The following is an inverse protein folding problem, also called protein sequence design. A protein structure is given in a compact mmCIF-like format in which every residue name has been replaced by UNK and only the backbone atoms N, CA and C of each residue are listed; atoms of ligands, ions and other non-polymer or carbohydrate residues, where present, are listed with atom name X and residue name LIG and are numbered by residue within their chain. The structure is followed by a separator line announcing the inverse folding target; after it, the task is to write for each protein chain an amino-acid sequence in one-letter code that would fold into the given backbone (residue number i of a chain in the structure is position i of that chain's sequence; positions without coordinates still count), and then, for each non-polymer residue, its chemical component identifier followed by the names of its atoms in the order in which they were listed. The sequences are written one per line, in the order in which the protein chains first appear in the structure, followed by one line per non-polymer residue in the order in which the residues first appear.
data_IF_773234068062
#
_entry.id   IF_773234068062
#
_cell.length_a   1.000
_cell.length_b   1.000
_cell.length_c   1.000
_cell.angle_alpha   90.00
_cell.angle_beta   90.00
_cell.angle_gamma   90.00
#
_symmetry.space_group_name_H-M   'P 1'
#
loop_
_entity.id
_entity.type
_entity.pdbx_description
1 polymer ?
#
# COMPACT_ATOMS: atom_id res chain seq x y z
N UNK A 1 3.93 -0.22 -7.33
CA UNK A 1 4.52 0.74 -7.40
C UNK A 1 5.11 1.12 -9.18
N UNK A 2 6.40 0.27 -9.74
CA UNK A 2 7.09 0.14 -10.75
C UNK A 2 6.36 -0.06 -11.83
N UNK A 3 5.21 -0.87 -11.85
CA UNK A 3 4.41 -0.81 -13.10
C UNK A 3 3.49 0.88 -13.14
N UNK A 4 2.78 1.30 -12.30
CA UNK A 4 2.23 2.42 -12.34
C UNK A 4 3.53 3.88 -12.99
N UNK A 5 4.58 3.74 -12.66
CA UNK A 5 5.61 4.28 -12.71
C UNK A 5 5.44 4.29 -14.41
N UNK A 6 6.02 2.73 -15.70
CA UNK A 6 6.11 2.67 -16.36
C UNK A 6 4.81 2.99 -17.21
N UNK A 7 3.65 3.55 -16.75
CA UNK A 7 2.40 3.38 -17.27
C UNK A 7 2.30 4.78 -17.50
N UNK A 8 3.03 5.74 -16.59
CA UNK A 8 2.91 7.15 -16.50
C UNK A 8 4.01 7.42 -17.94
N UNK A 9 5.33 6.63 -17.55
CA UNK A 9 6.07 7.46 -18.50
C UNK A 9 5.71 6.59 -19.94
N UNK A 10 4.87 6.06 -20.38
CA UNK A 10 4.38 5.88 -21.49
C UNK A 10 3.09 5.91 -22.43
N UNK A 11 2.46 6.97 -21.10
CA UNK A 11 1.55 8.22 -21.09
C UNK A 11 1.87 9.58 -21.32
N UNK A 12 3.89 9.62 -21.55
CA UNK A 12 4.15 10.90 -21.74
C UNK A 12 4.71 11.69 -20.87
N UNK A 13 4.77 11.33 -19.31
CA UNK A 13 4.96 11.87 -18.79
C UNK A 13 6.64 11.98 -18.51
N UNK A 14 7.45 12.94 -18.29
CA UNK A 14 9.08 12.52 -18.03
C UNK A 14 9.48 11.87 -17.19
N UNK A 15 11.24 11.10 -17.22
CA UNK A 15 11.25 10.74 -16.39
C UNK A 15 11.16 10.85 -14.98
N UNK A 16 11.92 12.68 -14.48
CA UNK A 16 12.46 12.95 -13.71
C UNK A 16 11.04 13.33 -12.62
N UNK A 17 9.98 13.96 -13.41
CA UNK A 17 8.57 14.09 -12.57
C UNK A 17 8.18 12.47 -12.38
N UNK A 18 7.35 11.73 -12.80
CA UNK A 18 7.34 10.40 -12.59
C UNK A 18 8.46 9.90 -11.60
N UNK A 19 9.52 9.63 -11.48
CA UNK A 19 10.49 9.27 -10.34
C UNK A 19 10.40 10.17 -9.14
N UNK A 20 10.08 11.15 -9.24
CA UNK A 20 10.40 12.12 -8.16
C UNK A 20 8.68 11.89 -7.06
N UNK A 21 7.60 12.45 -8.24
CA UNK A 21 6.51 13.11 -7.72
C UNK A 21 5.84 11.58 -7.08
N UNK A 22 5.55 10.37 -7.91
CA UNK A 22 4.96 9.08 -7.68
C UNK A 22 5.73 8.91 -6.67
N UNK A 23 6.55 8.80 -6.41
CA UNK A 23 7.24 8.17 -5.02
C UNK A 23 7.33 8.96 -3.55
N UNK A 24 7.09 10.07 -3.66
CA UNK A 24 6.75 11.30 -2.44
C UNK A 24 5.49 11.69 -2.71
N UNK A 25 4.34 11.51 -3.47
CA UNK A 25 3.33 11.11 -3.00
C UNK A 25 2.93 9.48 -2.79
N UNK A 26 3.29 8.47 -2.92
CA UNK A 26 3.30 7.40 -2.87
C UNK A 26 3.71 7.27 -0.87
N UNK A 27 4.62 7.96 -0.59
CA UNK A 27 4.44 8.44 1.11
C UNK A 27 3.78 9.45 2.25
N UNK A 28 3.51 10.67 0.96
CA UNK A 28 3.27 11.78 2.02
C UNK A 28 1.66 11.90 1.65
N UNK A 29 1.25 11.39 0.39
CA UNK A 29 -0.46 11.59 0.02
C UNK A 29 -0.96 10.13 0.56
N UNK A 30 -0.88 9.86 1.70
CA UNK A 30 -1.69 9.05 2.52
C UNK A 30 -3.41 9.67 3.24
N UNK A 31 -3.84 10.87 2.32
CA UNK A 31 -4.76 11.23 3.03
C UNK A 31 -6.19 10.66 3.32
N UNK A 32 -6.77 9.53 2.22
CA UNK A 32 -7.14 8.84 2.09
C UNK A 32 -7.97 7.64 3.58
N UNK A 33 -6.12 7.50 3.99
CA UNK A 33 -5.98 6.94 5.51
C UNK A 33 -6.93 7.67 6.34
N UNK A 34 -6.15 9.13 6.33
CA UNK A 34 -6.54 10.05 7.61
C UNK A 34 -8.34 10.27 7.89
N UNK A 35 -8.70 10.45 6.63
CA UNK A 35 -10.67 10.54 6.23
C UNK A 35 -10.77 9.46 6.42
N UNK A 36 -10.80 8.35 6.12
CA UNK A 36 -11.56 7.03 6.42
C UNK A 36 -11.36 6.54 8.06
N UNK A 37 -9.94 7.04 8.87
CA UNK A 37 -10.33 6.65 9.66
C UNK A 37 -10.50 7.49 10.79
N UNK A 38 -10.55 9.00 10.12
CA UNK A 38 -11.63 9.72 11.31
C UNK A 38 -13.30 9.70 11.03
N UNK A 39 -13.61 9.61 9.67
CA UNK A 39 -14.80 9.03 9.70
C UNK A 39 -15.41 7.77 10.71
N UNK A 40 -14.52 6.71 10.41
CA UNK A 40 -14.44 5.50 11.38
C UNK A 40 -14.54 5.63 12.89
N UNK A 41 -14.11 6.33 13.30
CA UNK A 41 -14.02 7.32 14.63
C UNK A 41 -14.51 7.19 14.81
N UNK A 42 -15.31 8.72 13.89
CA UNK A 42 -17.15 8.74 14.34
C UNK A 42 -17.75 7.86 14.41
N UNK A 43 -17.95 7.15 13.53
CA UNK A 43 -18.81 5.98 13.61
C UNK A 43 -18.91 5.34 14.80
N UNK A 44 -17.50 5.11 15.01
CA UNK A 44 -17.64 3.85 16.55
C UNK A 44 -17.79 4.44 17.34
N UNK A 45 -17.51 6.09 17.73
CA UNK A 45 -18.41 6.65 18.89
C UNK A 45 -19.76 6.69 18.54
N UNK A 46 -20.25 6.64 17.77
CA UNK A 46 -21.90 6.91 17.65
C UNK A 46 -22.49 5.40 17.78
N UNK A 47 -21.60 4.18 17.43
CA UNK A 47 -22.16 3.50 17.09
C UNK A 47 -22.11 2.47 18.99
N UNK A 48 -21.14 3.13 19.68
CA UNK A 48 -21.19 2.61 21.14
C UNK A 48 -22.10 3.88 21.94
N UNK A 49 -22.37 4.78 21.40
CA UNK A 49 -23.15 6.13 21.62
C UNK A 49 -22.54 7.03 22.67
N UNK A 50 -21.11 7.04 22.15
CA UNK A 50 -20.25 8.07 22.36
C UNK A 50 -20.38 9.01 21.76
N UNK A 51 -20.72 10.74 22.39
CA UNK A 51 -20.96 11.74 21.60
C UNK A 51 -19.19 12.76 21.45
N UNK A 52 -18.92 12.95 20.14
CA UNK A 52 -17.15 13.30 20.47
C UNK A 52 -18.09 15.24 20.41
N UNK A 53 -16.97 15.87 21.28
CA UNK A 53 -17.45 17.17 20.96
C UNK A 53 -16.41 17.64 19.73
N UNK A 54 -16.84 18.88 19.41
CA UNK A 54 -16.30 19.25 18.18
C UNK A 54 -14.95 19.49 18.31
N UNK A 55 -14.05 19.85 19.26
CA UNK A 55 -12.93 19.73 20.35
C UNK A 55 -12.23 18.22 20.10
N UNK A 56 -12.46 17.64 19.83
CA UNK A 56 -11.90 16.02 19.64
C UNK A 56 -12.31 15.60 18.70
N UNK A 57 -13.38 15.85 17.99
CA UNK A 57 -13.52 15.56 16.45
C UNK A 57 -12.13 15.93 15.63
N UNK A 58 -11.34 17.33 15.80
CA UNK A 58 -10.81 17.65 15.36
C UNK A 58 -9.26 17.29 16.05
N UNK A 59 -9.32 16.99 17.20
CA UNK A 59 -8.14 16.08 17.33
C UNK A 59 -7.67 15.00 16.92
N UNK A 60 -8.83 14.15 16.81
CA UNK A 60 -8.91 12.80 16.08
C UNK A 60 -8.42 12.79 14.80
N UNK A 61 -8.71 13.96 13.64
CA UNK A 61 -8.47 14.54 12.38
C UNK A 61 -7.21 14.85 12.78
N UNK A 62 -6.37 15.56 13.46
CA UNK A 62 -4.99 16.04 13.29
C UNK A 62 -4.22 14.70 13.82
N UNK A 63 -4.29 13.76 14.87
CA UNK A 63 -3.55 12.81 15.31
C UNK A 63 -3.68 11.94 13.72
N UNK A 64 -4.80 11.85 13.25
CA UNK A 64 -4.94 10.26 11.94
C UNK A 64 -3.94 11.65 11.10
N UNK A 65 -4.23 12.46 10.49
CA UNK A 65 -3.72 13.45 9.72
C UNK A 65 -2.19 12.87 9.87
N UNK A 66 -1.53 13.14 11.13
CA UNK A 66 -0.21 12.95 11.17
C UNK A 66 0.44 11.78 11.52
N UNK A 67 -0.13 10.83 11.77
CA UNK A 67 -0.06 9.38 11.92
C UNK A 67 -0.10 9.23 10.43
N UNK A 68 -0.95 9.33 9.35
CA UNK A 68 -0.96 8.95 8.15
C UNK A 68 0.19 9.08 7.85
N UNK A 69 0.99 10.01 7.76
CA UNK A 69 2.37 9.94 6.96
C UNK A 69 3.21 9.00 7.53
N UNK A 70 3.41 7.98 8.01
CA UNK A 70 4.25 7.30 8.98
C UNK A 70 3.47 6.13 8.72
N UNK A 71 2.41 5.53 7.73
CA UNK A 71 2.21 4.66 7.58
C UNK A 71 2.58 3.69 6.28
N UNK A 72 3.25 4.57 5.44
CA UNK A 72 3.98 4.37 3.87
C UNK A 72 4.15 3.09 4.61
N UNK A 73 3.47 2.11 3.49
CA UNK A 73 4.33 0.71 3.63
C UNK A 73 4.67 -0.60 4.54
N UNK A 74 4.30 0.01 5.58
CA UNK A 74 3.59 -1.03 6.69
C UNK A 74 2.45 -1.46 6.74
N UNK A 75 1.86 -2.71 6.33
CA UNK A 75 0.63 -3.34 6.81
C UNK A 75 0.10 -3.44 7.32
N UNK A 76 -1.16 -3.26 7.51
CA UNK A 76 -2.56 -3.18 9.00
C UNK A 76 -1.67 -2.01 9.70
N UNK A 77 -1.07 -1.09 9.40
CA UNK A 77 -1.23 0.32 10.34
C UNK A 77 -1.97 0.93 10.67
N UNK A 78 -2.89 1.20 9.58
CA UNK A 78 -4.25 1.69 10.18
C UNK A 78 -5.15 1.34 10.69
N UNK A 79 -4.91 -0.03 11.01
CA UNK A 79 -5.68 -0.13 12.55
C UNK A 79 -5.08 -0.23 13.86
N UNK A 80 -3.69 0.09 13.80
CA UNK A 80 -2.86 0.32 14.98
C UNK A 80 -3.13 1.64 15.09
N UNK A 81 -2.98 2.79 13.96
CA UNK A 81 -3.37 3.70 14.22
C UNK A 81 -4.57 4.35 15.03
N UNK A 82 -5.77 3.80 14.60
CA UNK A 82 -7.08 3.69 14.57
C UNK A 82 -7.12 3.21 16.61
N UNK A 83 -6.49 2.05 16.79
CA UNK A 83 -6.33 1.57 18.07
C UNK A 83 -5.83 2.89 18.95
N UNK A 84 -4.86 3.44 18.66
CA UNK A 84 -3.87 4.57 19.10
C UNK A 84 -4.61 5.45 19.66
N UNK A 85 -5.50 5.82 18.50
CA UNK A 85 -6.44 7.42 18.63
C UNK A 85 -7.04 7.16 19.37
N UNK A 86 -7.55 5.87 19.37
CA UNK A 86 -9.34 5.30 20.28
C UNK A 86 -8.53 5.49 21.76
N UNK A 87 -7.36 4.72 22.14
CA UNK A 87 -6.53 4.69 23.44
C UNK A 87 -6.27 6.28 23.76
N UNK A 88 -5.79 7.02 22.93
CA UNK A 88 -5.48 8.67 23.08
C UNK A 88 -6.52 9.60 23.55
N UNK A 89 -7.79 9.42 23.13
CA UNK A 89 -9.07 9.87 23.50
C UNK A 89 -9.34 9.34 24.41
N UNK A 90 -9.09 8.32 25.35
CA UNK A 90 -9.69 7.94 26.41
C UNK A 90 -11.73 7.66 26.68
N UNK A 91 -12.02 8.13 25.63
CA UNK A 91 -13.41 7.59 25.70
C UNK A 91 -13.85 7.09 24.72
N UNK A 92 -13.20 6.30 23.40
CA UNK A 92 -14.09 4.69 22.87
C UNK A 92 -12.94 3.53 23.45
N UNK A 93 -14.05 2.69 24.06
CA UNK A 93 -13.31 1.58 24.35
C UNK A 93 -12.67 0.49 23.44
N UNK A 94 -11.05 0.56 23.64
CA UNK A 94 -10.75 -0.45 22.61
C UNK A 94 -11.18 -1.53 21.67
N UNK A 95 -12.06 -2.17 22.51
CA UNK A 95 -12.67 -3.23 21.68
C UNK A 95 -13.57 -3.03 20.72
N UNK A 96 -14.18 -1.97 20.93
CA UNK A 96 -15.09 -1.28 19.92
C UNK A 96 -14.51 -0.80 18.10
N UNK A 97 -12.95 -0.43 18.14
CA UNK A 97 -12.37 -0.71 17.10
C UNK A 97 -12.65 -2.18 15.65
N UNK A 98 -12.96 -3.02 16.73
CA UNK A 98 -13.46 -4.24 16.29
C UNK A 98 -14.46 -4.32 15.19
N UNK A 99 -15.36 -3.64 15.64
CA UNK A 99 -16.86 -2.66 14.66
C UNK A 99 -16.09 -2.45 13.23
N UNK A 100 -15.38 -2.16 12.89
CA UNK A 100 -14.59 -2.00 11.75
C UNK A 100 -13.88 -3.33 10.97
N UNK A 101 -13.68 -3.91 11.70
CA UNK A 101 -12.46 -5.51 10.75
C UNK A 101 -13.94 -6.04 9.84
N UNK A 102 -15.41 -6.12 9.76
CA UNK A 102 -15.88 -6.32 8.75
C UNK A 102 -16.11 -6.06 7.27
N UNK A 103 -15.42 -4.52 7.42
CA UNK A 103 -15.06 -4.07 6.56
C UNK A 103 -13.98 -3.50 5.95
N UNK A 104 -12.69 -3.40 6.62
CA UNK A 104 -11.75 -3.26 7.02
C UNK A 104 -10.87 -3.23 5.65
N UNK A 105 -11.37 -4.54 5.04
CA UNK A 105 -10.34 -5.32 3.97
C UNK A 105 -10.67 -4.41 2.81
N UNK A 106 -12.08 -4.52 2.21
CA UNK A 106 -12.62 -3.58 1.73
C UNK A 106 -11.89 -2.33 1.42
N UNK A 107 -12.01 -1.55 2.85
CA UNK A 107 -12.02 -0.01 2.52
C UNK A 107 -10.30 0.16 2.51
N UNK A 108 -9.35 -0.89 3.37
CA UNK A 108 -7.98 -0.34 2.90
C UNK A 108 -7.50 -0.61 1.16
N UNK A 109 -8.19 -1.79 0.65
CA UNK A 109 -8.18 -1.63 -0.74
C UNK A 109 -8.75 -0.24 -1.63
N UNK A 110 -9.27 0.17 -1.23
CA UNK A 110 -10.35 1.31 -1.84
C UNK A 110 -9.68 2.71 -1.52
N UNK A 111 -8.98 3.07 -0.50
CA UNK A 111 -7.89 3.43 0.07
C UNK A 111 -6.29 3.86 -0.61
N UNK A 112 -5.71 2.51 -0.70
CA UNK A 112 -4.62 2.77 -1.60
C UNK A 112 -5.36 2.66 -2.93
N UNK A 113 -5.97 2.66 -3.14
CA UNK A 113 -7.08 2.86 -5.09
C UNK A 113 -6.64 4.68 -5.11
N UNK A 114 -7.75 4.89 -4.06
CA UNK A 114 -7.59 6.29 -4.15
C UNK A 114 -6.70 7.17 -3.84
N UNK A 115 -5.47 6.84 -3.08
CA UNK A 115 -4.41 7.75 -2.70
C UNK A 115 -3.87 7.28 -4.29
N UNK A 116 -3.24 6.18 -4.83
CA UNK A 116 -2.69 5.82 -5.88
C UNK A 116 -3.10 6.40 -6.77
N UNK A 117 -4.54 6.63 -7.32
CA UNK A 117 -4.92 7.74 -8.29
C UNK A 117 -4.52 9.08 -7.91
N UNK A 118 -4.87 9.90 -6.62
CA UNK A 118 -4.54 10.97 -6.76
C UNK A 118 -3.10 11.39 -6.73
N UNK A 119 -2.14 10.28 -6.53
CA UNK A 119 -1.03 10.59 -6.89
C UNK A 119 -0.75 10.01 -8.60
N UNK A 120 -1.35 9.07 -9.22
CA UNK A 120 -1.06 9.48 -10.74
C UNK A 120 -1.60 10.73 -11.36
N UNK A 121 -2.78 11.10 -10.77
CA UNK A 121 -2.97 12.68 -10.91
C UNK A 121 -2.17 13.34 -10.93
N UNK A 122 -1.58 13.93 -9.92
CA UNK A 122 -0.70 15.12 -9.03
C UNK A 122 0.46 14.55 -10.14
N UNK A 123 0.84 13.31 -10.90
CA UNK A 123 2.16 13.29 -11.81
C UNK A 123 1.77 13.87 -12.88
N UNK A 124 0.45 13.73 -13.58
CA UNK A 124 -0.17 14.21 -15.18
C UNK A 124 0.02 16.24 -14.41
N UNK A 125 -0.10 16.78 -13.80
CA UNK A 125 -0.67 17.60 -13.24
C UNK A 125 0.69 18.45 -12.98
N UNK A 126 1.74 17.73 -12.53
CA UNK A 126 3.22 18.66 -12.27
C UNK A 126 3.56 18.70 -13.23
N UNK A 127 3.43 17.15 -14.34
CA UNK A 127 4.34 17.13 -15.72
C UNK A 127 3.99 17.94 -16.25
N UNK A 128 2.77 18.20 -16.53
CA UNK A 128 1.66 19.55 -17.72
C UNK A 128 2.08 20.90 -17.13
N UNK A 129 2.56 21.14 -15.80
CA UNK A 129 3.07 22.36 -15.32
C UNK A 129 4.53 22.73 -15.33
N UNK A 130 5.27 21.47 -15.53
CA UNK A 130 6.98 21.62 -16.12
C UNK A 130 7.06 21.84 -17.24
N UNK A 131 6.02 21.53 -17.95
CA UNK A 131 6.29 21.08 -19.57
C UNK A 131 6.78 19.93 -20.24
N UNK A 132 6.66 19.34 -19.07
CA UNK A 132 7.50 17.77 -18.91
C UNK A 132 6.16 16.93 -19.55
N UNK A 133 5.32 17.48 -20.25
CA UNK A 133 4.20 16.16 -20.51
C UNK A 133 4.19 16.58 -22.45
N UNK A 134 3.78 14.96 -22.95
CA UNK A 134 3.70 14.93 -24.03
C UNK A 134 1.82 15.07 -24.26
N UNK A 135 1.53 15.94 -24.47
CA UNK A 135 -0.18 16.21 -24.24
C UNK A 135 -0.41 15.04 -25.76
N UNK A 136 0.20 15.22 -26.71
CA UNK A 136 -0.28 14.31 -28.02
C UNK A 136 -0.30 12.79 -27.45
N UNK A 137 0.84 12.54 -26.57
CA UNK A 137 0.98 10.52 -26.41
C UNK A 137 -0.05 10.77 -25.79
N UNK A 138 -0.15 11.41 -24.26
CA UNK A 138 -0.82 11.30 -22.95
C UNK A 138 -2.45 11.11 -23.74
N UNK A 139 -2.98 12.14 -24.89
CA UNK A 139 -4.24 12.18 -25.46
C UNK A 139 -4.59 10.69 -25.93
N UNK A 140 -3.54 9.91 -26.64
CA UNK A 140 -4.08 8.51 -27.42
C UNK A 140 -3.42 7.59 -26.63
N UNK A 141 -3.27 7.92 -25.45
CA UNK A 141 -3.00 6.63 -24.43
C UNK A 141 -4.09 6.57 -23.58
N UNK A 142 -4.96 7.25 -23.31
CA UNK A 142 -5.96 7.70 -22.38
C UNK A 142 -7.13 7.50 -23.52
N UNK A 143 -7.06 7.86 -24.55
CA UNK A 143 -8.35 7.58 -25.49
C UNK A 143 -8.27 6.00 -25.74
N UNK A 144 -7.07 4.96 -25.51
CA UNK A 144 -7.06 3.65 -25.35
C UNK A 144 -6.98 3.51 -26.93
N UNK A 145 -6.24 4.68 -27.92
CA UNK A 145 -4.90 4.07 -29.20
C UNK A 145 -4.26 3.63 -29.19
N UNK A 146 -3.30 4.05 -28.01
CA UNK A 146 -1.91 3.12 -27.38
C UNK A 146 -2.37 2.61 -26.10
N UNK A 147 -1.65 1.14 -26.55
CA UNK A 147 -2.11 0.09 -25.79
C UNK A 147 -0.71 0.47 -24.52
N UNK A 148 -0.71 0.32 -23.51
CA UNK A 148 0.51 0.01 -22.01
C UNK A 148 1.19 -1.29 -22.47
N UNK A 149 2.05 -1.53 -22.70
CA UNK A 149 3.45 -2.71 -23.18
C UNK A 149 3.92 -2.55 -21.85
N UNK A 150 3.58 -3.80 -21.17
CA UNK A 150 4.44 -3.48 -20.32
C UNK A 150 6.08 -3.91 -20.41
N UNK A 151 6.97 -3.81 -19.79
CA UNK A 151 8.64 -3.68 -19.89
C UNK A 151 8.74 -4.81 -18.50
N UNK A 152 9.43 -5.48 -19.03
CA UNK A 152 10.37 -6.58 -17.97
C UNK A 152 10.44 -6.02 -16.99
N UNK A 153 9.74 -6.33 -15.55
CA UNK A 153 10.50 -5.64 -14.49
C UNK A 153 11.78 -6.04 -14.16
N UNK A 154 12.79 -5.38 -14.48
CA UNK A 154 13.94 -5.66 -14.30
C UNK A 154 13.97 -5.55 -12.56
N UNK A 155 15.15 -6.80 -12.16
CA UNK A 155 14.72 -7.12 -10.43
C UNK A 155 15.40 -5.83 -10.04
N UNK A 156 14.31 -4.96 -9.22
CA UNK A 156 15.26 -4.70 -8.46
C UNK A 156 15.15 -5.01 -6.93
N UNK A 157 16.53 -5.39 -6.56
CA UNK A 157 16.61 -6.00 -5.43
C UNK A 157 15.60 -5.06 -4.05
N UNK A 158 14.65 -5.22 -4.00
CA UNK A 158 14.12 -5.20 -2.87
C UNK A 158 15.09 -5.90 -1.47
N UNK A 159 15.07 -5.10 -0.55
CA UNK A 159 16.59 -5.83 0.40
C UNK A 159 15.43 -6.19 0.74
N UNK A 160 15.73 -7.82 0.79
CA UNK A 160 15.13 -9.04 1.58
C UNK A 160 15.66 -8.67 3.03
N UNK A 161 14.79 -8.38 3.85
CA UNK A 161 14.92 -8.51 5.76
C UNK A 161 16.13 -9.63 5.65
N UNK A 162 16.83 -9.63 5.62
CA UNK A 162 18.34 -10.50 6.28
C UNK A 162 17.77 -11.50 6.92
N UNK A 163 16.66 -12.54 6.62
CA UNK A 163 16.36 -13.23 7.96
C UNK A 163 17.61 -13.51 9.07
N UNK A 164 16.95 -13.85 10.19
CA UNK A 164 18.27 -13.62 11.64
C UNK A 164 18.39 -14.99 11.91
N UNK A 165 19.27 -15.73 10.70
CA UNK A 165 20.06 -16.63 11.29
C UNK A 165 20.22 -16.77 12.37
N UNK A 166 19.13 -17.33 13.10
CA UNK A 166 19.43 -17.91 14.40
C UNK A 166 20.73 -19.29 14.91
N UNK A 167 21.75 -19.11 15.19
CA UNK A 167 23.11 -19.60 15.30
C UNK A 167 22.59 -20.93 16.00
N UNK A 168 23.23 -22.36 14.92
CA UNK A 168 22.35 -23.29 15.38
C UNK A 168 23.02 -23.90 16.27
N UNK A 169 22.27 -24.86 17.10
CA UNK A 169 22.34 -25.95 17.89
C UNK A 169 22.87 -27.12 17.36
N UNK A 170 24.40 -27.48 17.72
CA UNK A 170 25.04 -28.64 16.90
C UNK A 170 25.00 -29.62 17.41
N UNK A 171 24.14 -30.97 17.06
CA UNK A 171 24.15 -32.32 17.53
C UNK A 171 23.05 -32.92 16.97
N UNK A 172 22.70 -34.16 16.18
CA UNK A 172 22.30 -34.93 16.00
C UNK A 172 22.34 -35.99 14.44
N UNK A 173 23.42 -36.57 14.04
CA UNK A 173 23.73 -37.13 13.17
C UNK A 173 22.13 -38.66 12.74
N UNK A 174 21.93 -38.41 11.93
CA UNK A 174 21.13 -39.61 11.15
C UNK A 174 21.91 -40.02 9.64
N UNK A 175 22.49 -40.57 9.44
CA UNK A 175 23.25 -41.65 8.45
C UNK A 175 22.49 -41.93 6.83
N UNK A 176 23.36 -41.48 6.05
CA UNK A 176 23.02 -42.10 4.35
C UNK A 176 23.34 -43.60 4.58
N UNK A 177 22.20 -44.00 3.88
CA UNK A 177 22.33 -45.46 2.79
C UNK A 177 21.94 -44.87 1.63
N UNK A 178 23.09 -45.32 0.60
CA UNK A 178 22.80 -45.78 -0.88
C UNK A 178 22.02 -46.40 -1.35
N UNK A 179 21.58 -47.39 -2.22
CA UNK A 179 21.62 -48.39 -3.19
C UNK A 179 20.66 -48.43 -3.75
N UNK A 180 21.08 -48.37 -5.45
CA UNK A 180 19.55 -49.24 -6.43
C UNK A 180 18.88 -48.98 -7.24
N UNK A 181 19.73 -48.96 -8.71
CA UNK A 181 19.19 -48.80 -9.98
C UNK A 181 17.59 -48.46 -10.71
N UNK A 182 17.84 -48.43 -11.68
CA UNK A 182 16.19 -48.41 -12.21
C UNK A 182 15.51 -49.36 -13.13
N UNK A 183 14.26 -49.48 -13.57
CA UNK A 183 13.91 -50.77 -13.92
C UNK A 183 12.65 -49.46 -15.04
N UNK A 184 12.91 -49.40 -16.44
CA UNK A 184 12.21 -49.40 -17.18
C UNK A 184 10.77 -50.15 -17.67
N UNK A 185 9.58 -50.23 -17.64
CA UNK A 185 8.93 -51.18 -17.99
C UNK A 185 8.35 -50.73 -19.06
N UNK A 186 8.93 -51.11 -20.49
CA UNK A 186 8.16 -51.05 -21.79
C UNK A 186 6.89 -52.87 -21.96
N UNK A 187 5.54 -51.83 -22.00
CA UNK A 187 4.70 -53.01 -22.29
C UNK A 187 4.82 -52.83 -23.45
N UNK A 188 4.61 -53.65 -24.09
CA UNK A 188 4.02 -54.70 -25.58
C UNK A 188 2.33 -54.49 -25.42
N UNK A 189 1.87 -54.15 -26.81
CA UNK A 189 0.64 -53.71 -27.08
C UNK A 189 -0.05 -53.35 -27.96
#
# INVERSE_FOLDING_TARGET
MPRMMQKLRQAGCRDDAVGLVLPTGYSFNLDGASIYLSIGTLFIAQAVGVDLTLGQQVTVVLVLMLTSKGMAGVPGSAFLALSATASALGVIPAGAVALLLGVDRIMDAMRVATNLLGNCVAVFVVSRWEGALDLSRARKVLSGEIAFVPEPEERTEQAVPVEQVEPGVPGALVKAEAQGAPEAAERTG
#
